data_IF_729843011638
#
_entry.id   IF_729843011638
#
_cell.length_a   1.000
_cell.length_b   1.000
_cell.length_c   1.000
_cell.angle_alpha   90.00
_cell.angle_beta   90.00
_cell.angle_gamma   90.00
#
_symmetry.space_group_name_H-M   'P 1'
#
loop_
_entity.id
_entity.type
_entity.pdbx_description
1 polymer ?
#
# COMPACT_ATOMS: atom_id res chain seq x y z
N UNK A 1 34.20 23.80 55.84
CA UNK A 1 33.52 23.21 54.75
C UNK A 1 32.28 23.28 54.60
N UNK A 2 31.85 23.90 53.43
CA UNK A 2 29.93 23.44 53.02
C UNK A 2 29.59 22.20 52.07
N UNK A 3 28.58 21.68 52.75
CA UNK A 3 28.02 20.37 52.18
C UNK A 3 27.21 20.74 51.18
N UNK A 4 27.36 20.32 49.99
CA UNK A 4 26.39 20.35 48.72
C UNK A 4 25.32 19.30 48.51
N UNK A 5 24.28 19.65 49.25
CA UNK A 5 23.19 18.78 48.75
C UNK A 5 22.63 18.66 47.21
N UNK A 6 22.61 17.64 46.14
CA UNK A 6 22.30 17.70 45.45
C UNK A 6 20.91 16.49 45.25
N UNK A 7 20.09 17.74 44.93
CA UNK A 7 18.68 17.17 44.27
C UNK A 7 18.49 16.20 43.35
N UNK A 8 18.08 14.89 43.07
CA UNK A 8 17.79 14.40 41.85
C UNK A 8 16.00 14.53 42.13
N UNK A 9 15.87 15.57 41.13
CA UNK A 9 14.41 15.37 40.64
C UNK A 9 14.06 13.72 39.70
N UNK A 10 13.19 13.26 40.24
CA UNK A 10 12.96 11.86 39.16
C UNK A 10 11.49 12.72 38.61
N UNK A 11 11.80 12.57 37.38
CA UNK A 11 10.86 13.29 36.24
C UNK A 11 10.25 11.42 35.76
N UNK A 12 8.89 11.29 36.31
CA UNK A 12 8.20 10.09 35.66
C UNK A 12 8.50 9.93 34.41
N UNK A 13 8.49 8.88 33.92
CA UNK A 13 8.62 8.04 32.66
C UNK A 13 6.92 7.75 32.63
N UNK A 14 6.05 8.01 32.41
CA UNK A 14 4.85 8.32 31.79
C UNK A 14 5.24 7.28 30.50
N UNK A 15 5.29 5.64 31.13
CA UNK A 15 4.59 4.58 30.33
C UNK A 15 3.82 5.46 29.45
N UNK A 16 4.26 5.52 28.24
CA UNK A 16 3.20 5.62 26.92
C UNK A 16 3.72 4.38 26.57
N UNK A 17 2.35 3.37 26.27
CA UNK A 17 1.92 1.95 25.62
C UNK A 17 2.01 2.57 24.48
N UNK A 18 2.91 2.13 23.55
CA UNK A 18 2.99 2.19 22.10
C UNK A 18 2.59 0.88 22.12
N UNK A 19 0.96 1.05 21.38
CA UNK A 19 0.56 0.55 20.64
C UNK A 19 0.83 -0.05 19.32
N UNK A 20 1.82 -1.25 19.22
CA UNK A 20 2.27 -1.32 18.39
C UNK A 20 1.38 -1.63 17.10
N UNK A 21 1.03 -0.94 15.82
CA UNK A 21 -0.01 -1.79 14.68
C UNK A 21 0.93 -2.68 14.35
N UNK A 22 0.31 -4.16 14.43
CA UNK A 22 0.42 -5.21 14.04
C UNK A 22 0.63 -5.31 12.36
N UNK A 23 1.36 -5.65 11.61
CA UNK A 23 1.49 -5.98 10.24
C UNK A 23 0.24 -6.83 10.50
N UNK A 24 -0.58 -6.86 9.18
CA UNK A 24 -1.79 -8.10 9.02
C UNK A 24 -1.87 -8.45 7.65
N UNK A 25 -1.02 -7.58 6.84
CA UNK A 25 -0.82 -7.98 5.22
C UNK A 25 -0.07 -7.57 4.94
N UNK A 26 0.94 -8.13 3.66
CA UNK A 26 1.49 -7.46 2.58
C UNK A 26 1.15 -8.63 1.61
N UNK A 27 1.84 -7.53 -0.04
CA UNK A 27 1.60 -7.90 -0.93
C UNK A 27 2.41 -7.64 -1.91
N UNK A 28 2.67 -8.30 -3.10
CA UNK A 28 3.67 -8.06 -3.94
C UNK A 28 3.53 -8.66 -5.27
N UNK A 29 3.39 -7.88 -6.43
CA UNK A 29 3.20 -8.38 -7.87
C UNK A 29 4.09 -7.88 -8.68
N UNK A 30 4.71 -8.92 -9.65
CA UNK A 30 5.56 -8.41 -10.57
C UNK A 30 4.70 -8.26 -12.09
N UNK A 31 5.41 -7.95 -12.93
CA UNK A 31 5.06 -8.12 -14.89
C UNK A 31 3.78 -7.69 -14.64
N UNK A 32 3.08 -6.83 -13.95
CA UNK A 32 1.92 -6.00 -14.55
C UNK A 32 2.36 -5.44 -15.48
N UNK A 33 0.77 -5.53 -16.50
CA UNK A 33 1.18 -3.99 -17.94
C UNK A 33 0.48 -3.49 -17.26
N UNK A 34 1.39 -2.31 -17.23
CA UNK A 34 1.04 -1.36 -17.13
C UNK A 34 0.74 0.05 -18.47
N UNK A 35 -0.39 0.99 -18.17
CA UNK A 35 -0.79 1.82 -19.15
C UNK A 35 -0.98 3.41 -18.93
N UNK A 36 -0.73 4.28 -19.32
CA UNK A 36 -1.41 5.49 -19.14
C UNK A 36 -1.99 6.47 -20.28
N UNK A 37 -3.03 6.89 -20.28
CA UNK A 37 -3.50 7.78 -21.56
C UNK A 37 -3.64 9.23 -21.08
N UNK A 38 -2.67 10.19 -21.67
CA UNK A 38 -2.38 11.41 -21.25
C UNK A 38 -3.22 12.41 -21.87
N UNK A 39 -4.70 11.65 -22.32
CA UNK A 39 -5.53 12.54 -23.00
C UNK A 39 -6.52 12.71 -21.32
N UNK A 40 -6.89 11.64 -20.80
CA UNK A 40 -7.58 11.07 -19.68
C UNK A 40 -6.92 11.12 -18.21
N UNK A 41 -5.41 11.23 -18.33
CA UNK A 41 -4.77 11.38 -17.17
C UNK A 41 -4.93 10.20 -16.37
N UNK A 42 -5.71 8.69 -16.75
CA UNK A 42 -5.38 7.44 -16.16
C UNK A 42 -4.54 6.97 -16.57
N UNK A 43 -3.88 6.41 -15.20
CA UNK A 43 -3.43 5.43 -15.14
C UNK A 43 -3.74 3.79 -14.68
N UNK A 44 -3.23 2.47 -15.46
CA UNK A 44 -3.64 1.40 -14.94
C UNK A 44 -2.53 0.51 -15.32
N UNK A 45 -2.28 -0.65 -14.04
CA UNK A 45 -1.54 -1.70 -13.75
C UNK A 45 -2.29 -2.88 -13.69
N UNK A 46 -2.76 -4.01 -14.21
CA UNK A 46 -3.43 -4.90 -14.24
C UNK A 46 -2.75 -6.30 -14.52
N UNK A 47 -2.97 -7.23 -13.96
CA UNK A 47 -2.47 -8.75 -14.44
C UNK A 47 -2.62 -9.05 -15.76
N UNK A 48 -1.40 -9.91 -16.09
CA UNK A 48 -1.27 -9.74 -17.49
C UNK A 48 -0.60 -11.07 -17.93
N UNK A 49 -0.96 -11.65 -18.66
CA UNK A 49 -0.67 -13.13 -19.49
C UNK A 49 0.09 -12.30 -20.90
N UNK A 50 -0.47 -11.60 -21.78
CA UNK A 50 -0.01 -11.01 -23.11
C UNK A 50 1.35 -10.24 -23.13
N UNK A 51 1.82 -10.09 -24.37
CA UNK A 51 2.69 -9.05 -24.65
C UNK A 51 4.32 -9.82 -24.13
N UNK A 52 4.47 -11.10 -23.80
CA UNK A 52 5.30 -11.23 -23.46
C UNK A 52 5.61 -11.01 -21.38
N UNK A 53 4.21 -10.89 -20.93
CA UNK A 53 4.06 -10.39 -19.63
C UNK A 53 3.75 -11.66 -18.61
N UNK A 54 3.90 -11.62 -18.05
CA UNK A 54 3.15 -12.80 -16.74
C UNK A 54 3.77 -12.82 -15.27
N UNK A 55 2.56 -11.96 -15.08
CA UNK A 55 2.21 -11.54 -13.62
C UNK A 55 2.13 -12.61 -12.78
N UNK A 56 2.59 -12.56 -11.72
CA UNK A 56 2.97 -13.69 -10.96
C UNK A 56 3.58 -12.28 -9.28
N UNK A 57 3.24 -13.02 -8.31
CA UNK A 57 3.18 -12.18 -6.80
C UNK A 57 2.61 -13.33 -5.75
N UNK A 58 2.47 -12.73 -4.74
CA UNK A 58 1.97 -13.03 -3.41
C UNK A 58 1.31 -12.33 -2.37
N UNK A 59 0.67 -12.99 -1.56
CA UNK A 59 -0.19 -12.06 -0.12
C UNK A 59 0.59 -12.78 0.75
N UNK A 60 0.68 -11.92 1.71
CA UNK A 60 0.91 -12.89 2.93
C UNK A 60 0.23 -12.04 3.79
N UNK A 61 -0.83 -13.16 4.95
CA UNK A 61 -1.74 -12.62 5.56
C UNK A 61 -0.22 -12.69 7.12
N UNK A 62 -0.79 -12.16 8.64
CA UNK A 62 -0.32 -12.29 9.71
C UNK A 62 -0.75 -12.47 11.09
N UNK A 63 -1.86 -13.17 10.42
CA UNK A 63 -2.88 -14.00 11.51
C UNK A 63 -2.39 -14.36 12.87
N UNK A 64 -3.23 -15.61 12.75
CA UNK A 64 -2.69 -16.49 14.15
C UNK A 64 -1.35 -16.94 13.36
N UNK A 65 -1.16 -17.16 12.45
CA UNK A 65 0.36 -17.82 11.65
C UNK A 65 0.75 -16.69 11.07
N UNK A 66 2.32 -16.55 9.74
CA UNK A 66 2.23 -16.13 9.09
C UNK A 66 2.12 -17.28 7.76
N UNK A 67 1.26 -17.04 6.95
CA UNK A 67 0.51 -17.72 5.72
C UNK A 67 0.60 -16.87 3.80
N UNK A 68 1.20 -17.58 3.03
CA UNK A 68 1.88 -16.51 2.38
C UNK A 68 0.40 -17.63 0.93
N UNK A 69 -0.10 -16.88 0.29
CA UNK A 69 -0.72 -17.05 -0.97
C UNK A 69 -0.19 -16.97 -2.06
N UNK A 70 -0.12 -17.80 -3.50
CA UNK A 70 0.96 -17.68 -4.06
C UNK A 70 0.00 -17.65 -5.43
N UNK A 71 0.30 -16.76 -6.63
CA UNK A 71 -0.34 -16.01 -7.78
C UNK A 71 1.06 -16.57 -8.71
N UNK A 72 0.94 -17.61 -8.99
CA UNK A 72 1.56 -18.72 -10.11
C UNK A 72 1.49 -17.62 -11.46
N UNK A 73 2.67 -17.79 -11.74
CA UNK A 73 3.07 -16.95 -13.70
C UNK A 73 1.96 -16.92 -14.22
N UNK A 74 1.30 -15.61 -15.15
CA UNK A 74 0.07 -15.86 -15.67
C UNK A 74 -1.35 -16.51 -15.14
N UNK A 75 -1.24 -16.31 -13.79
CA UNK A 75 -2.88 -16.98 -13.39
C UNK A 75 -3.97 -16.25 -13.86
N UNK A 76 -4.04 -14.99 -14.27
CA UNK A 76 -5.16 -14.68 -14.88
C UNK A 76 -5.81 -15.12 -16.21
N UNK A 77 -5.26 -16.01 -16.61
CA UNK A 77 -5.61 -16.83 -17.92
C UNK A 77 -6.13 -18.46 -17.28
N UNK A 78 -6.02 -18.71 -16.23
CA UNK A 78 -6.17 -19.87 -16.12
C UNK A 78 -7.72 -20.37 -15.64
N UNK A 79 -8.61 -19.60 -15.76
CA UNK A 79 -10.16 -20.28 -15.50
C UNK A 79 -10.60 -19.92 -14.33
N UNK A 80 -9.37 -18.95 -13.36
CA UNK A 80 -9.61 -18.71 -12.18
C UNK A 80 -10.16 -17.32 -11.57
N UNK A 81 -11.18 -16.78 -10.95
CA UNK A 81 -11.22 -15.56 -10.82
C UNK A 81 -10.12 -14.41 -10.50
N UNK A 82 -9.14 -15.07 -10.03
CA UNK A 82 -7.72 -14.60 -9.89
C UNK A 82 -7.36 -13.24 -10.47
N UNK A 83 -7.39 -11.86 -10.09
CA UNK A 83 -7.12 -11.07 -10.96
C UNK A 83 -6.15 -9.99 -9.81
N UNK A 84 -5.26 -8.82 -11.22
CA UNK A 84 -5.02 -7.54 -9.57
C UNK A 84 -5.71 -6.49 -10.96
N UNK A 85 -5.76 -5.20 -10.12
CA UNK A 85 -5.94 -4.34 -10.90
C UNK A 85 -5.73 -2.96 -9.94
N UNK A 86 -5.04 -2.49 -10.62
CA UNK A 86 -4.82 -0.55 -9.66
C UNK A 86 -4.89 0.75 -10.97
N UNK A 87 -5.88 1.46 -10.74
CA UNK A 87 -5.75 2.47 -11.36
C UNK A 87 -5.66 3.85 -10.50
N UNK A 88 -5.53 4.65 -11.16
CA UNK A 88 -5.16 6.40 -10.48
C UNK A 88 -5.47 7.45 -11.59
N UNK A 89 -5.52 8.53 -11.27
CA UNK A 89 -5.42 9.34 -11.98
C UNK A 89 -4.22 10.43 -11.80
N UNK A 90 -3.89 10.51 -13.17
CA UNK A 90 -1.84 11.06 -12.87
C UNK A 90 -2.12 12.72 -13.27
N UNK A 91 -2.11 13.72 -12.18
CA UNK A 91 -2.32 15.21 -12.02
C UNK A 91 -0.58 15.72 -12.25
N UNK A 92 -0.66 16.90 -11.75
CA UNK A 92 0.57 17.73 -11.46
C UNK A 92 1.47 17.58 -11.86
N UNK A 93 1.98 16.95 -13.12
CA UNK A 93 3.06 16.66 -13.72
C UNK A 93 4.10 18.12 -13.99
N UNK A 94 5.19 18.07 -12.88
CA UNK A 94 6.02 19.19 -12.94
C UNK A 94 7.41 18.04 -13.01
N UNK A 95 8.29 18.43 -13.93
CA UNK A 95 9.59 18.24 -14.32
C UNK A 95 9.92 16.44 -14.27
N UNK A 96 10.27 15.81 -12.74
CA UNK A 96 10.05 14.60 -13.08
C UNK A 96 9.40 13.96 -11.73
N UNK A 97 8.43 14.52 -11.28
CA UNK A 97 6.97 14.31 -9.98
C UNK A 97 5.79 14.00 -10.72
N UNK A 98 4.99 13.70 -10.34
CA UNK A 98 3.54 14.14 -10.47
C UNK A 98 2.83 13.61 -9.25
N UNK A 99 1.69 13.39 -9.07
CA UNK A 99 0.36 13.21 -8.05
C UNK A 99 -0.23 12.04 -8.47
N UNK A 100 -0.53 11.30 -7.64
CA UNK A 100 -1.76 10.21 -8.26
C UNK A 100 -2.54 10.28 -7.28
N UNK A 101 -4.01 10.92 -7.57
CA UNK A 101 -5.76 11.13 -6.99
C UNK A 101 -6.57 9.78 -7.21
N UNK A 102 -7.29 9.86 -6.31
CA UNK A 102 -8.26 8.73 -6.29
C UNK A 102 -7.76 7.46 -6.72
N UNK A 103 -6.53 7.13 -5.96
CA UNK A 103 -5.86 5.43 -6.44
C UNK A 103 -6.61 4.72 -5.87
N UNK A 104 -6.79 3.29 -6.68
CA UNK A 104 -7.60 2.18 -6.25
C UNK A 104 -6.88 0.91 -6.56
N UNK A 105 -6.66 0.31 -5.38
CA UNK A 105 -6.53 -1.55 -5.92
C UNK A 105 -6.83 -2.45 -5.59
N UNK A 106 -7.67 -3.33 -6.34
CA UNK A 106 -8.11 -4.59 -6.48
C UNK A 106 -7.05 -5.69 -6.65
N UNK A 107 -7.03 -6.63 -5.86
CA UNK A 107 -6.60 -8.02 -5.76
C UNK A 107 -7.27 -9.50 -5.34
N UNK A 108 -7.70 -9.84 -6.36
CA UNK A 108 -8.79 -11.11 -6.10
C UNK A 108 -7.91 -12.06 -6.55
N UNK A 109 -8.77 -13.21 -5.28
CA UNK A 109 -8.46 -14.13 -5.50
C UNK A 109 -8.65 -15.56 -6.44
N UNK A 110 -8.50 -16.93 -6.23
CA UNK A 110 -8.98 -17.87 -6.90
C UNK A 110 -10.34 -18.10 -6.72
N UNK A 111 -11.00 -17.82 -5.90
CA UNK A 111 -12.50 -17.70 -5.40
C UNK A 111 -13.73 -16.83 -5.79
N UNK A 112 -13.08 -15.51 -5.44
CA UNK A 112 -13.88 -14.14 -5.72
C UNK A 112 -13.31 -13.41 -4.80
N UNK A 113 -12.72 -13.46 -3.20
CA UNK A 113 -12.67 -12.61 -2.36
C UNK A 113 -11.49 -11.36 -2.66
N UNK A 114 -12.05 -10.38 -1.89
CA UNK A 114 -11.28 -9.66 -2.75
C UNK A 114 -10.49 -8.32 -1.57
N UNK A 115 -9.20 -8.37 -1.43
CA UNK A 115 -8.66 -7.60 -0.57
C UNK A 115 -8.78 -6.07 -2.10
N UNK A 116 -9.19 -4.82 -1.27
CA UNK A 116 -9.19 -3.68 -1.96
C UNK A 116 -9.38 -2.82 -1.20
N UNK A 117 -8.36 -1.54 -1.75
CA UNK A 117 -8.64 -0.05 -0.83
C UNK A 117 -8.34 1.19 -2.14
N UNK A 118 -7.98 1.96 -1.56
CA UNK A 118 -7.41 3.55 -1.91
C UNK A 118 -6.39 4.06 -1.04
N UNK A 119 -5.56 4.90 -2.31
CA UNK A 119 -4.78 5.31 -2.14
C UNK A 119 -4.41 6.70 -2.99
N UNK A 120 -3.16 7.51 -2.31
CA UNK A 120 -2.60 8.74 -3.03
C UNK A 120 -1.23 8.65 -2.80
N UNK A 121 -0.76 9.52 -3.58
CA UNK A 121 0.96 9.50 -3.26
C UNK A 121 1.28 9.88 -4.77
N UNK A 122 2.95 9.82 -4.59
CA UNK A 122 3.91 10.45 -5.44
C UNK A 122 4.53 9.56 -6.49
N UNK A 123 4.74 9.87 -7.39
CA UNK A 123 5.59 9.56 -8.77
C UNK A 123 6.75 10.37 -8.67
N UNK A 124 8.10 9.86 -8.62
CA UNK A 124 9.27 10.37 -8.83
C UNK A 124 10.01 9.37 -9.52
N UNK A 125 10.73 10.39 -10.88
CA UNK A 125 11.72 9.87 -12.06
C UNK A 125 12.66 10.47 -11.66
N UNK A 126 13.75 8.70 -11.23
CA UNK A 126 15.06 8.76 -11.08
C UNK A 126 15.76 8.11 -11.76
N UNK A 127 17.25 8.15 -12.42
CA UNK A 127 17.63 7.30 -13.60
C UNK A 127 17.19 6.24 -13.82
N UNK A 128 16.36 6.83 -14.98
CA UNK A 128 15.42 5.60 -15.78
C UNK A 128 14.54 5.05 -15.76
N UNK A 129 13.83 4.76 -13.81
CA UNK A 129 13.04 4.45 -13.26
C UNK A 129 12.03 5.76 -13.05
N UNK A 130 10.79 4.86 -12.61
CA UNK A 130 9.65 5.40 -11.55
C UNK A 130 9.29 4.76 -10.82
N UNK A 131 9.32 5.43 -10.01
CA UNK A 131 9.34 4.89 -7.94
C UNK A 131 7.40 5.80 -8.01
N UNK A 132 7.35 4.89 -7.39
CA UNK A 132 5.73 5.76 -6.79
C UNK A 132 5.36 5.30 -4.75
N UNK A 133 5.65 6.55 -4.71
CA UNK A 133 5.43 6.41 -2.86
C UNK A 133 4.13 6.69 -2.71
N UNK A 134 3.38 5.81 -2.40
CA UNK A 134 1.75 5.78 -2.06
C UNK A 134 1.18 5.60 -0.57
N UNK A 135 0.28 6.20 -0.21
CA UNK A 135 -0.18 6.05 1.18
C UNK A 135 -1.63 5.51 1.07
N UNK A 136 -1.98 3.99 1.33
CA UNK A 136 -3.04 3.34 1.49
C UNK A 136 -3.89 4.42 2.75
N UNK A 137 -5.01 4.58 2.04
CA UNK A 137 -6.22 5.39 3.67
C UNK A 137 -7.17 4.57 4.12
N UNK A 138 -7.42 3.19 3.27
CA UNK A 138 -8.43 2.61 3.69
C UNK A 138 -8.39 1.41 2.66
N UNK A 139 -7.86 0.23 3.29
CA UNK A 139 -8.13 -1.39 2.60
C UNK A 139 -8.93 -2.08 3.49
N UNK A 140 -9.73 -3.32 2.54
CA UNK A 140 -10.47 -4.39 3.40
C UNK A 140 -11.03 -5.56 1.94
N UNK A 141 -10.83 -6.54 3.46
CA UNK A 141 -10.68 -7.75 2.84
C UNK A 141 -12.27 -8.08 2.66
N UNK A 142 -12.90 -8.71 1.58
CA UNK A 142 -14.19 -9.40 1.29
C UNK A 142 -14.33 -9.94 0.86
N UNK A 143 -15.28 -10.58 2.27
CA UNK A 143 -16.01 -12.07 1.57
C UNK A 143 -17.05 -12.02 0.26
N UNK A 144 -16.38 -12.46 -0.90
CA UNK A 144 -17.36 -12.34 -1.52
C UNK A 144 -17.62 -13.85 -2.41
N UNK A 145 -16.22 -14.22 -2.16
CA UNK A 145 -16.34 -15.81 -2.11
C UNK A 145 -16.79 -16.90 -1.39
N UNK A 146 -15.93 -17.56 -0.80
CA UNK A 146 -15.68 -18.37 0.80
C UNK A 146 -15.09 -17.91 2.05
N UNK A 147 -15.00 -16.50 2.24
CA UNK A 147 -13.91 -15.96 3.12
C UNK A 147 -12.75 -16.27 3.26
N UNK A 148 -11.79 -17.03 2.75
CA UNK A 148 -10.86 -17.81 2.53
C UNK A 148 -10.21 -17.41 1.35
N UNK A 149 -8.87 -16.49 1.74
CA UNK A 149 -7.96 -15.73 0.77
C UNK A 149 -7.09 -16.64 0.09
N UNK A 150 -6.95 -17.04 -1.19
CA UNK A 150 -6.32 -17.93 -1.60
C UNK A 150 -5.66 -17.97 -2.73
N UNK A 151 -4.63 -18.82 -3.28
CA UNK A 151 -4.04 -18.49 -4.16
C UNK A 151 -4.23 -19.97 -5.68
N UNK A 152 -4.46 -19.29 -6.95
CA UNK A 152 -3.72 -20.18 -7.76
C UNK A 152 -2.62 -21.10 -7.73
N UNK A 153 -1.64 -20.41 -7.01
CA UNK A 153 -0.69 -21.30 -7.14
C UNK A 153 -0.51 -22.25 -5.63
N UNK A 154 -1.53 -22.09 -4.79
CA UNK A 154 -1.76 -22.51 -3.14
C UNK A 154 -1.43 -21.37 -2.49
N UNK A 155 -1.50 -21.95 -0.65
CA UNK A 155 -1.94 -21.19 0.18
C UNK A 155 -2.78 -20.60 0.59
N UNK A 156 -3.16 -20.12 1.59
CA UNK A 156 -4.69 -19.85 2.04
C UNK A 156 -4.32 -19.03 3.54
N UNK A 157 -5.05 -18.54 3.51
CA UNK A 157 -5.59 -17.73 5.05
C UNK A 157 -6.61 -17.50 5.36
N UNK A 158 -7.21 -17.38 6.26
CA UNK A 158 -8.76 -16.45 6.95
C UNK A 158 -8.39 -14.85 6.56
N UNK A 159 -9.78 -14.46 5.79
CA UNK A 159 -9.68 -13.00 5.66
C UNK A 159 -9.87 -12.17 6.78
N UNK A 160 -8.91 -10.86 6.95
CA UNK A 160 -8.72 -10.62 8.20
C UNK A 160 -10.52 -9.66 8.47
N UNK A 161 -10.73 -9.12 9.44
CA UNK A 161 -12.01 -8.28 9.22
C UNK A 161 -11.12 -7.02 9.62
N UNK A 162 -12.31 -6.25 9.00
CA UNK A 162 -11.89 -4.75 9.29
C UNK A 162 -10.78 -3.58 8.44
N UNK A 163 -11.00 -2.18 8.50
CA UNK A 163 -10.34 -1.59 7.90
C UNK A 163 -8.96 -1.43 7.95
N UNK A 164 -8.19 -2.15 7.11
CA UNK A 164 -6.58 -1.61 7.49
C UNK A 164 -5.79 -0.17 6.36
N UNK A 165 -4.64 0.27 7.10
CA UNK A 165 -4.10 1.41 6.30
C UNK A 165 -2.86 0.72 6.05
N UNK A 166 -1.95 1.85 5.19
CA UNK A 166 -0.78 1.08 4.87
C UNK A 166 0.32 2.18 3.77
N UNK A 167 1.29 1.15 3.21
CA UNK A 167 1.99 1.88 2.08
C UNK A 167 2.02 1.07 0.90
N UNK A 168 2.03 1.42 -0.35
CA UNK A 168 1.79 0.94 -1.29
C UNK A 168 3.08 1.76 -2.28
N UNK A 169 4.31 0.86 -2.91
CA UNK A 169 5.07 1.07 -3.73
C UNK A 169 4.86 0.96 -5.05
N UNK A 170 4.99 1.52 -6.47
CA UNK A 170 5.35 1.05 -7.99
C UNK A 170 6.84 1.56 -8.21
N UNK A 171 7.31 0.36 -8.67
CA UNK A 171 8.42 0.77 -10.04
C UNK A 171 8.17 0.38 -11.28
N UNK A 172 8.59 1.38 -12.05
CA UNK A 172 8.29 1.21 -13.67
C UNK A 172 9.67 1.60 -13.78
N UNK A 173 10.05 0.96 -15.04
CA UNK A 173 11.58 1.19 -15.95
C UNK A 173 10.98 2.22 -17.22
N UNK A 174 11.65 3.57 -17.30
CA UNK A 174 11.08 4.21 -18.04
C UNK A 174 12.32 4.71 -19.00
N UNK A 175 12.21 4.44 -20.46
CA UNK A 175 13.04 4.85 -21.37
C UNK A 175 13.23 5.92 -22.17
N UNK A 176 12.74 6.94 -21.68
CA UNK A 176 12.90 7.70 -21.98
C UNK A 176 12.40 9.43 -21.71
N UNK A 177 12.85 9.75 -20.47
CA UNK A 177 13.01 11.81 -19.99
C UNK A 177 12.04 12.00 -19.15
N UNK A 178 10.58 11.59 -19.56
CA UNK A 178 9.25 11.56 -18.92
C UNK A 178 7.97 10.79 -18.81
N UNK A 179 7.72 10.01 -17.72
CA UNK A 179 6.93 8.78 -17.26
C UNK A 179 5.44 9.03 -18.27
N UNK A 180 5.12 10.26 -18.10
CA UNK A 180 3.65 10.74 -18.32
C UNK A 180 3.47 11.71 -19.03
N UNK A 181 4.72 11.89 -19.88
CA UNK A 181 4.76 12.81 -21.28
C UNK A 181 3.99 12.30 -22.80
N UNK A 182 3.58 11.03 -22.68
CA UNK A 182 2.92 10.26 -23.70
C UNK A 182 2.58 9.38 -23.05
N UNK A 183 1.66 8.78 -23.92
CA UNK A 183 0.82 7.70 -23.51
C UNK A 183 1.21 6.35 -23.90
N UNK A 184 1.13 5.81 -22.96
CA UNK A 184 1.62 3.73 -23.18
C UNK A 184 1.00 2.89 -23.05
N UNK A 185 1.28 1.81 -23.38
CA UNK A 185 0.69 0.50 -22.81
C UNK A 185 1.33 -0.69 -23.04
N UNK A 186 1.14 -1.43 -22.02
CA UNK A 186 1.64 -3.06 -22.00
C UNK A 186 3.34 -3.06 -21.29
N UNK A 187 3.55 -1.60 -19.90
CA UNK A 187 4.85 -1.57 -19.80
C UNK A 187 4.75 -2.81 -18.52
N UNK A 188 6.47 -3.08 -18.08
CA UNK A 188 6.06 -4.12 -17.16
C UNK A 188 6.22 -3.19 -15.80
N UNK A 189 5.27 -3.58 -15.12
CA UNK A 189 5.25 -2.88 -13.83
C UNK A 189 5.70 -3.34 -12.53
N UNK A 190 5.69 -3.19 -11.26
CA UNK A 190 6.11 -4.15 -10.27
C UNK A 190 5.36 -2.77 -8.88
N UNK A 191 4.89 -3.56 -8.19
CA UNK A 191 4.05 -3.31 -7.27
C UNK A 191 4.24 -4.07 -5.82
N UNK A 192 4.33 -3.55 -4.92
CA UNK A 192 4.49 -3.89 -3.45
C UNK A 192 4.15 -3.19 -2.43
N UNK A 193 3.21 -3.41 -1.51
CA UNK A 193 2.04 -2.74 -0.30
C UNK A 193 2.40 -3.86 0.85
N UNK A 194 2.13 -2.70 1.99
CA UNK A 194 2.19 -2.97 3.23
C UNK A 194 1.52 -2.95 4.26
N UNK A 195 0.03 -3.53 4.72
CA UNK A 195 -1.20 -3.46 5.56
C UNK A 195 -0.88 -3.34 6.82
N UNK A 196 -1.70 -2.71 7.89
CA UNK A 196 -1.27 -2.56 9.27
C UNK A 196 -3.09 -2.20 9.88
N UNK A 197 -3.39 -2.69 10.84
CA UNK A 197 -4.47 -2.60 11.69
C UNK A 197 -4.06 -0.82 12.45
N UNK A 198 -4.90 -0.06 12.40
CA UNK A 198 -5.12 1.23 12.65
C UNK A 198 -4.85 1.10 13.94
N UNK A 199 -3.88 1.85 14.48
CA UNK A 199 -3.63 1.81 15.94
C UNK A 199 -4.91 2.70 17.01
N UNK A 200 -5.01 2.09 17.77
CA UNK A 200 -6.21 3.03 18.49
C UNK A 200 -5.55 4.66 19.31
N UNK A 201 -4.47 4.71 19.09
CA UNK A 201 -3.70 5.92 20.36
C UNK A 201 -3.06 6.43 19.46
N UNK A 202 -2.95 6.47 17.70
CA UNK A 202 -2.69 7.29 16.93
C UNK A 202 -3.51 8.67 16.92
N UNK A 203 -4.70 8.79 17.02
CA UNK A 203 -5.54 9.55 16.69
C UNK A 203 -5.80 10.37 18.19
N UNK A 204 -5.49 10.05 19.37
CA UNK A 204 -6.01 10.73 20.56
C UNK A 204 -4.35 11.74 20.70
N UNK A 205 -3.02 11.30 20.62
CA UNK A 205 -2.19 12.47 20.24
C UNK A 205 -2.15 13.53 19.78
N UNK A 206 -2.95 13.54 18.51
CA UNK A 206 -3.60 14.99 18.05
C UNK A 206 -4.40 15.83 18.99
N UNK A 207 -5.32 14.88 19.22
CA UNK A 207 -6.36 16.12 20.26
C UNK A 207 -5.74 15.99 21.70
N UNK A 208 -4.92 15.81 22.17
CA UNK A 208 -4.29 15.97 23.54
C UNK A 208 -2.66 16.97 23.35
N UNK A 209 -2.21 16.96 21.70
CA UNK A 209 -1.06 18.10 21.76
C UNK A 209 -2.02 19.31 21.53
N UNK A 210 -3.12 19.50 20.75
CA UNK A 210 -3.73 20.71 21.04
C UNK A 210 -4.46 20.99 22.50
N UNK A 211 -4.43 20.34 23.61
CA UNK A 211 -4.76 20.94 24.78
C UNK A 211 -3.39 21.42 25.44
N UNK A 212 -2.74 20.87 25.56
CA UNK A 212 -0.99 21.32 25.95
C UNK A 212 -0.89 22.96 25.49
N UNK A 213 -0.89 22.93 24.02
CA UNK A 213 -1.20 24.23 23.46
C UNK A 213 -2.05 25.09 23.68
N UNK A 214 -2.83 24.81 23.91
CA UNK A 214 -4.47 25.73 24.24
C UNK A 214 -4.13 26.22 25.69
N UNK A 215 -3.05 25.91 26.72
CA UNK A 215 -2.83 26.38 28.04
C UNK A 215 -1.72 27.25 28.06
N UNK A 216 -1.06 27.45 27.24
CA UNK A 216 -0.07 28.68 26.87
C UNK A 216 0.01 29.60 26.78
N UNK A 217 -1.65 30.25 26.45
CA UNK A 217 -2.21 31.38 26.08
C UNK A 217 -3.52 32.64 26.94
N UNK A 218 -2.75 31.83 28.36
CA UNK A 218 -2.94 32.53 29.50
C UNK A 218 -2.12 33.08 30.36
N UNK A 219 -1.23 34.35 30.44
CA UNK A 219 -0.15 34.68 31.25
C UNK A 219 -0.45 36.40 30.66
#
# INVERSE_FOLDING_TARGET
MRTANCVCVLALASCSGLASAGLVTSFGFTELSASFDIGTGEFMAEASSANGLSTTGDVTGYGAGVETVVFNPGFYTGGTDAYVLITMSIVNVVGNTAFAEGGRFLIRDADGDNLAGSFEGQWNLRFGFAFFDGEITSAQFNDAGDGIFEGPGGGSFDTPEGTLIGALSFLMMESTGSLFSDSFEARPASVDGMLVVPAPGALTLAGIGGLVLARRRRG
#
